data_IF_971983637052
#
_entry.id   IF_971983637052
#
_cell.length_a   1.000
_cell.length_b   1.000
_cell.length_c   1.000
_cell.angle_alpha   90.00
_cell.angle_beta   90.00
_cell.angle_gamma   90.00
#
_symmetry.space_group_name_H-M   'P 1'
#
loop_
_entity.id
_entity.type
_entity.pdbx_description
1 polymer ?
#
# COMPACT_ATOMS: atom_id res chain seq x y z
N UNK A 1 -36.70 -40.05 11.23
CA UNK A 1 -35.02 -39.93 11.42
C UNK A 1 -34.28 -40.48 10.34
N UNK A 2 -34.30 -39.58 9.04
CA UNK A 2 -33.40 -40.52 7.60
C UNK A 2 -32.46 -39.77 8.02
N UNK A 3 -30.96 -40.40 8.55
CA UNK A 3 -29.57 -40.60 8.02
C UNK A 3 -29.18 -39.94 7.27
N UNK A 4 -28.95 -39.32 6.28
CA UNK A 4 -28.25 -39.08 5.34
C UNK A 4 -26.59 -38.83 5.35
N UNK A 5 -26.37 -40.26 5.12
CA UNK A 5 -24.65 -40.84 4.61
C UNK A 5 -24.20 -39.81 4.13
N UNK A 6 -23.04 -39.33 4.52
CA UNK A 6 -21.86 -38.25 3.46
C UNK A 6 -22.02 -38.97 2.28
N UNK A 7 -22.06 -38.53 1.03
CA UNK A 7 -21.81 -38.90 -0.09
C UNK A 7 -20.30 -38.73 -0.26
N UNK A 8 -19.84 -39.93 -0.78
CA UNK A 8 -18.54 -40.51 -1.27
C UNK A 8 -18.48 -39.34 -2.44
N UNK A 9 -17.67 -38.29 -2.72
CA UNK A 9 -17.67 -37.41 -3.90
C UNK A 9 -16.62 -38.72 -4.49
N UNK A 10 -17.23 -39.21 -5.92
CA UNK A 10 -16.57 -40.15 -6.68
C UNK A 10 -15.26 -39.63 -7.42
N UNK A 11 -14.59 -40.53 -7.64
CA UNK A 11 -13.31 -40.04 -8.31
C UNK A 11 -13.14 -38.75 -10.02
N UNK A 12 -14.37 -38.84 -10.20
CA UNK A 12 -14.63 -37.89 -11.06
C UNK A 12 -15.04 -36.60 -10.62
N UNK A 13 -15.60 -36.06 -9.58
CA UNK A 13 -15.22 -34.98 -8.52
C UNK A 13 -13.98 -34.27 -8.82
N UNK A 14 -12.42 -35.39 -8.49
CA UNK A 14 -11.08 -35.27 -7.97
C UNK A 14 -10.83 -34.77 -9.19
N UNK A 15 -10.84 -35.48 -10.84
CA UNK A 15 -10.79 -35.23 -11.94
C UNK A 15 -11.31 -34.12 -12.84
N UNK A 16 -12.22 -33.61 -12.37
CA UNK A 16 -13.07 -32.25 -12.63
C UNK A 16 -11.98 -31.05 -11.80
N UNK A 17 -11.61 -31.20 -10.89
CA UNK A 17 -11.24 -29.82 -10.27
C UNK A 17 -9.32 -29.88 -10.53
N UNK A 18 -8.81 -31.38 -11.27
CA UNK A 18 -7.63 -31.14 -11.81
C UNK A 18 -7.97 -30.66 -13.49
N UNK A 19 -9.20 -31.11 -13.78
CA UNK A 19 -9.19 -30.32 -15.44
C UNK A 19 -9.42 -28.98 -15.29
N UNK A 20 -10.46 -28.32 -14.06
CA UNK A 20 -10.59 -27.07 -14.30
C UNK A 20 -9.02 -26.33 -13.82
N UNK A 21 -8.26 -26.89 -13.00
CA UNK A 21 -7.02 -25.95 -13.09
C UNK A 21 -6.08 -25.81 -14.34
N UNK A 22 -6.18 -26.96 -14.73
CA UNK A 22 -5.56 -26.85 -16.23
C UNK A 22 -6.13 -25.89 -17.44
N UNK A 23 -7.23 -26.34 -17.33
CA UNK A 23 -8.34 -24.97 -17.98
C UNK A 23 -7.71 -23.51 -17.96
N UNK A 24 -8.17 -23.21 -16.02
CA UNK A 24 -7.33 -21.65 -15.85
C UNK A 24 -5.81 -21.77 -16.17
N UNK A 25 -4.82 -22.94 -16.17
CA UNK A 25 -3.50 -22.24 -16.32
C UNK A 25 -3.57 -21.65 -18.05
N UNK A 26 -4.24 -22.94 -18.59
CA UNK A 26 -4.21 -22.36 -20.09
C UNK A 26 -4.87 -20.97 -20.28
N UNK A 27 -5.41 -20.32 -19.57
CA UNK A 27 -6.00 -18.91 -19.57
C UNK A 27 -7.33 -19.03 -19.46
N UNK A 28 -7.90 -19.69 -19.28
CA UNK A 28 -9.93 -19.73 -19.29
C UNK A 28 -10.04 -19.06 -18.15
N UNK A 29 -11.07 -19.09 -18.02
CA UNK A 29 -12.32 -17.91 -17.12
C UNK A 29 -13.61 -18.35 -16.78
N UNK A 30 -13.72 -19.47 -16.95
CA UNK A 30 -15.24 -20.14 -17.23
C UNK A 30 -15.19 -20.96 -15.20
N UNK A 31 -15.76 -20.08 -14.50
CA UNK A 31 -16.50 -20.16 -13.31
C UNK A 31 -16.69 -21.53 -12.51
N UNK A 32 -16.48 -22.09 -11.38
CA UNK A 32 -16.08 -23.92 -10.91
C UNK A 32 -17.37 -24.45 -11.25
N UNK A 33 -18.73 -23.32 -10.50
CA UNK A 33 -20.14 -24.38 -10.70
C UNK A 33 -20.56 -24.55 -12.44
N UNK A 34 -20.00 -24.11 -13.32
CA UNK A 34 -20.29 -24.18 -14.52
C UNK A 34 -19.30 -25.10 -15.39
N UNK A 35 -18.06 -25.54 -15.24
CA UNK A 35 -17.20 -26.47 -15.71
C UNK A 35 -17.65 -27.89 -15.55
N UNK A 36 -17.30 -28.42 -16.51
CA UNK A 36 -17.60 -29.69 -16.84
C UNK A 36 -16.78 -30.70 -17.31
N UNK A 37 -15.46 -30.15 -17.41
CA UNK A 37 -14.01 -31.18 -18.04
C UNK A 37 -13.46 -31.82 -17.21
N UNK A 38 -12.89 -32.61 -17.45
CA UNK A 38 -12.56 -33.92 -16.57
C UNK A 38 -10.78 -33.81 -17.12
N UNK A 39 -9.77 -34.24 -16.04
CA UNK A 39 -8.46 -34.85 -16.56
C UNK A 39 -8.21 -35.82 -15.79
N UNK A 40 -7.02 -36.52 -16.55
CA UNK A 40 -6.47 -37.81 -15.54
C UNK A 40 -6.31 -37.76 -14.39
N UNK A 41 -6.47 -37.83 -13.62
CA UNK A 41 -5.94 -37.92 -11.65
C UNK A 41 -4.67 -38.28 -11.49
N UNK A 42 -3.96 -39.63 -12.49
CA UNK A 42 -2.89 -40.32 -12.42
C UNK A 42 -1.73 -38.92 -12.79
N UNK A 43 -2.22 -37.99 -12.39
CA UNK A 43 -1.09 -36.87 -12.59
C UNK A 43 -0.62 -35.57 -12.01
N UNK A 44 -2.08 -36.06 -10.41
CA UNK A 44 -1.72 -34.85 -9.98
C UNK A 44 -1.55 -34.27 -8.76
N UNK A 45 -1.10 -33.31 -8.96
CA UNK A 45 -0.53 -32.25 -7.60
C UNK A 45 -1.50 -31.94 -6.43
N UNK A 46 -1.35 -31.61 -5.75
CA UNK A 46 -2.07 -31.21 -4.49
C UNK A 46 -2.77 -30.25 -5.23
N UNK A 47 -4.15 -29.86 -4.90
CA UNK A 47 -5.33 -29.17 -5.14
C UNK A 47 -4.91 -27.59 -4.28
N UNK A 48 -4.90 -26.61 -5.16
CA UNK A 48 -4.99 -25.14 -4.92
C UNK A 48 -6.26 -24.79 -4.28
N UNK A 49 -6.52 -24.12 -3.31
CA UNK A 49 -7.28 -23.20 -2.45
C UNK A 49 -8.01 -22.43 -3.58
N UNK A 50 -9.72 -22.58 -3.31
CA UNK A 50 -10.61 -21.82 -4.07
C UNK A 50 -10.12 -20.48 -4.39
N UNK A 51 -9.52 -19.63 -3.24
CA UNK A 51 -9.09 -18.39 -3.36
C UNK A 51 -7.83 -18.30 -4.61
N UNK A 52 -6.40 -19.34 -4.98
CA UNK A 52 -5.83 -19.31 -5.78
C UNK A 52 -6.55 -19.45 -7.13
N UNK A 53 -7.76 -20.04 -7.19
CA UNK A 53 -7.92 -20.43 -8.36
C UNK A 53 -9.02 -19.07 -9.23
N UNK A 54 -9.63 -18.52 -7.80
CA UNK A 54 -10.69 -17.63 -8.28
C UNK A 54 -9.57 -16.18 -8.82
N UNK A 55 -8.22 -16.06 -8.07
CA UNK A 55 -7.46 -15.05 -8.53
C UNK A 55 -6.94 -15.34 -9.75
N UNK A 56 -6.58 -16.36 -9.92
CA UNK A 56 -6.25 -17.03 -11.46
C UNK A 56 -7.09 -16.58 -12.49
N UNK A 57 -8.83 -17.17 -12.27
CA UNK A 57 -9.42 -16.62 -12.88
C UNK A 57 -9.52 -15.41 -13.43
N UNK A 58 -9.70 -14.52 -11.79
CA UNK A 58 -9.85 -12.85 -12.03
C UNK A 58 -8.73 -12.33 -13.28
N UNK A 59 -7.38 -12.19 -13.18
CA UNK A 59 -6.42 -12.64 -13.43
C UNK A 59 -6.29 -12.92 -15.47
N UNK A 60 -6.69 -13.73 -15.52
CA UNK A 60 -7.14 -14.25 -16.97
C UNK A 60 -7.66 -13.49 -17.73
N UNK A 61 -9.09 -12.72 -16.73
CA UNK A 61 -10.23 -11.61 -16.93
C UNK A 61 -9.79 -10.41 -17.91
N UNK A 62 -8.72 -10.25 -16.80
CA UNK A 62 -7.78 -8.88 -17.17
C UNK A 62 -7.01 -8.60 -17.90
N UNK A 63 -6.41 -10.14 -18.31
CA UNK A 63 -5.21 -9.87 -19.23
C UNK A 63 -5.95 -10.23 -21.07
N UNK A 64 -7.29 -11.12 -20.86
CA UNK A 64 -7.74 -11.08 -21.98
C UNK A 64 -8.41 -9.63 -22.64
N UNK A 65 -8.66 -8.43 -21.60
CA UNK A 65 -9.09 -6.96 -21.44
C UNK A 65 -7.95 -6.14 -22.23
N UNK A 66 -6.81 -6.57 -21.76
CA UNK A 66 -5.22 -5.80 -22.16
C UNK A 66 -4.99 -6.25 -23.86
N UNK A 67 -5.45 -5.46 -24.91
CA UNK A 67 -5.07 -5.36 -26.20
C UNK A 67 -3.75 -5.66 -26.59
N UNK A 68 -2.84 -6.08 -26.07
CA UNK A 68 -1.48 -6.14 -26.91
C UNK A 68 -1.02 -7.79 -27.19
N UNK A 69 -1.03 -7.86 -28.01
CA UNK A 69 -0.36 -9.04 -28.65
C UNK A 69 1.35 -9.19 -28.52
N UNK A 70 2.21 -9.82 -28.13
CA UNK A 70 3.19 -9.89 -28.65
C UNK A 70 3.71 -11.33 -28.17
N UNK A 71 4.52 -11.81 -28.90
CA UNK A 71 4.61 -13.75 -29.36
C UNK A 71 5.84 -14.33 -28.10
N UNK A 72 5.68 -13.67 -26.70
CA UNK A 72 6.26 -14.55 -25.93
C UNK A 72 4.91 -14.60 -24.77
N UNK A 73 3.05 -14.53 -24.89
CA UNK A 73 2.19 -14.56 -23.77
C UNK A 73 2.03 -15.28 -23.27
N UNK A 74 2.21 -16.71 -24.01
CA UNK A 74 1.95 -17.65 -23.54
C UNK A 74 2.74 -18.84 -22.40
N UNK A 75 4.01 -18.43 -22.58
CA UNK A 75 5.08 -18.81 -21.60
C UNK A 75 5.11 -18.03 -20.23
N UNK A 76 5.18 -17.02 -20.65
CA UNK A 76 4.84 -15.97 -19.48
C UNK A 76 3.60 -16.10 -18.63
N UNK A 77 2.27 -16.29 -19.16
CA UNK A 77 1.03 -16.68 -18.64
C UNK A 77 1.22 -17.85 -17.80
N UNK A 78 1.82 -19.04 -18.26
CA UNK A 78 2.00 -20.52 -17.49
C UNK A 78 2.66 -19.95 -16.49
N UNK A 79 3.79 -19.46 -16.79
CA UNK A 79 4.65 -19.26 -15.65
C UNK A 79 3.85 -18.09 -14.36
N UNK A 80 3.19 -17.19 -14.93
CA UNK A 80 2.37 -16.80 -13.87
C UNK A 80 1.15 -17.45 -13.10
N UNK A 81 0.33 -18.30 -13.86
CA UNK A 81 -0.45 -19.32 -13.22
C UNK A 81 -0.05 -20.29 -12.18
N UNK A 82 1.22 -20.85 -12.99
CA UNK A 82 2.25 -21.61 -11.74
C UNK A 82 2.38 -21.08 -10.51
N UNK A 83 3.22 -20.24 -10.67
CA UNK A 83 3.67 -19.05 -9.24
C UNK A 83 2.25 -18.52 -8.09
N UNK A 84 0.97 -18.52 -9.22
CA UNK A 84 -0.58 -17.84 -8.20
C UNK A 84 -1.01 -19.55 -7.67
N UNK A 85 -0.56 -20.19 -8.69
CA UNK A 85 -1.41 -21.56 -7.98
C UNK A 85 -0.44 -22.24 -6.61
N UNK A 86 1.00 -21.83 -6.80
CA UNK A 86 1.76 -22.21 -5.76
C UNK A 86 1.68 -21.79 -4.61
N UNK A 87 1.08 -20.24 -4.49
CA UNK A 87 1.24 -19.23 -3.56
C UNK A 87 0.53 -19.63 -2.85
N UNK A 88 1.11 -19.78 -1.14
CA UNK A 88 0.20 -19.48 0.00
C UNK A 88 -0.79 -18.56 0.08
N UNK A 89 -1.64 -18.69 0.97
CA UNK A 89 -2.43 -17.16 0.93
C UNK A 89 -1.70 -16.86 2.73
N UNK A 90 -1.37 -15.58 2.05
CA UNK A 90 -0.59 -14.84 3.43
C UNK A 90 -1.93 -14.93 5.03
N UNK A 91 -1.00 -15.17 6.19
CA UNK A 91 -1.89 -15.38 7.35
C UNK A 91 -1.40 -16.43 8.34
N UNK A 92 -0.84 -16.66 9.32
CA UNK A 92 -0.40 -17.30 10.32
C UNK A 92 -1.67 -18.04 10.58
N UNK A 93 -1.88 -19.60 10.42
CA UNK A 93 -2.92 -20.82 10.88
C UNK A 93 -4.06 -21.18 9.64
N UNK A 94 -3.91 -20.33 8.93
CA UNK A 94 -5.26 -20.09 7.72
C UNK A 94 -5.10 -21.23 6.80
N UNK A 95 -5.17 -22.23 6.65
CA UNK A 95 -5.46 -23.06 5.69
C UNK A 95 -6.20 -22.58 4.03
N UNK A 96 -6.28 -23.37 3.09
CA UNK A 96 -6.31 -23.06 2.16
C UNK A 96 -8.01 -22.89 1.69
N UNK A 97 -8.73 -22.44 1.42
CA UNK A 97 -10.12 -22.76 1.11
C UNK A 97 -10.80 -23.74 0.04
N UNK A 98 -10.65 -25.05 0.89
CA UNK A 98 -11.93 -26.00 0.10
C UNK A 98 -12.68 -25.76 -0.84
N UNK A 99 -12.81 -26.59 -1.76
CA UNK A 99 -13.87 -26.39 -3.10
C UNK A 99 -15.20 -27.09 -2.80
N UNK A 100 -16.26 -26.32 -2.67
CA UNK A 100 -17.85 -27.17 -2.97
C UNK A 100 -17.49 -28.32 -4.24
N UNK A 101 -17.88 -29.55 -3.93
CA UNK A 101 -18.52 -30.57 -4.87
C UNK A 101 -17.08 -31.80 -4.67
N UNK A 102 -16.05 -31.18 -3.60
CA UNK A 102 -15.25 -32.70 -3.28
C UNK A 102 -15.30 -32.92 -1.99
N UNK A 103 -14.55 -33.84 -1.58
CA UNK A 103 -14.36 -34.34 -0.56
C UNK A 103 -13.75 -33.63 0.79
N UNK A 104 -14.53 -33.40 1.98
CA UNK A 104 -14.61 -32.56 3.07
C UNK A 104 -14.35 -33.38 4.27
N UNK A 105 -13.74 -33.50 5.44
CA UNK A 105 -13.12 -34.22 6.59
C UNK A 105 -14.09 -33.67 7.34
N UNK A 106 -15.03 -32.54 7.63
CA UNK A 106 -15.67 -32.22 8.28
C UNK A 106 -14.69 -30.80 9.17
N UNK A 107 -13.07 -30.70 9.21
CA UNK A 107 -12.29 -30.05 9.76
C UNK A 107 -11.77 -28.90 8.87
N UNK A 108 -12.02 -27.63 9.78
CA UNK A 108 -11.02 -26.67 9.03
C UNK A 108 -12.55 -25.47 8.33
N UNK A 109 -11.97 -24.95 7.24
CA UNK A 109 -12.75 -23.68 6.12
C UNK A 109 -13.67 -24.89 5.54
N UNK A 110 -14.75 -24.11 5.87
CA UNK A 110 -16.41 -25.02 4.74
C UNK A 110 -15.90 -24.81 3.71
N UNK A 111 -16.35 -25.74 2.62
CA UNK A 111 -16.18 -25.78 1.23
C UNK A 111 -16.53 -24.71 0.74
N UNK A 112 -16.23 -23.52 -0.31
CA UNK A 112 -16.78 -22.68 -1.15
C UNK A 112 -16.74 -22.61 -2.48
N UNK A 113 -17.71 -21.82 -3.13
CA UNK A 113 -17.68 -21.61 -4.61
C UNK A 113 -16.16 -20.67 -4.62
N UNK A 114 -15.49 -21.11 -5.69
CA UNK A 114 -14.32 -19.93 -5.85
C UNK A 114 -15.01 -18.55 -6.04
N UNK A 115 -16.04 -18.68 -6.77
CA UNK A 115 -16.58 -17.48 -7.68
C UNK A 115 -17.61 -16.45 -5.86
N UNK A 116 -17.56 -16.96 -4.94
CA UNK A 116 -18.14 -16.33 -4.32
C UNK A 116 -16.93 -15.75 -2.93
N UNK A 117 -15.92 -16.16 -2.96
CA UNK A 117 -14.75 -15.85 -2.52
C UNK A 117 -14.54 -14.07 -2.34
N UNK A 118 -14.66 -13.59 -1.25
CA UNK A 118 -14.78 -12.57 -1.13
C UNK A 118 -13.25 -11.70 -1.57
N UNK A 119 -12.98 -10.10 -1.97
CA UNK A 119 -11.85 -9.60 -1.82
C UNK A 119 -10.83 -9.69 -1.09
N UNK A 120 -11.13 -10.11 0.45
CA UNK A 120 -10.32 -9.91 1.01
C UNK A 120 -9.66 -11.33 0.95
N UNK A 121 -10.05 -12.34 0.71
CA UNK A 121 -9.27 -13.45 0.77
C UNK A 121 -8.17 -13.85 -0.50
N UNK A 122 -8.45 -13.30 -1.63
CA UNK A 122 -7.97 -13.12 -3.12
C UNK A 122 -6.23 -12.07 -2.97
N UNK A 123 -6.81 -10.60 -1.73
CA UNK A 123 -5.75 -9.82 -1.65
C UNK A 123 -4.95 -10.83 -0.90
N UNK A 124 -5.01 -11.68 -0.04
CA UNK A 124 -4.08 -12.47 0.92
C UNK A 124 -3.04 -13.40 -0.35
N UNK A 125 -3.71 -13.71 -1.16
CA UNK A 125 -2.82 -14.26 -2.18
C UNK A 125 -1.92 -13.41 -3.12
N UNK A 126 -2.72 -12.30 -3.29
CA UNK A 126 -1.86 -11.52 -4.16
C UNK A 126 -1.47 -10.33 -3.53
N UNK A 127 -1.24 -10.18 -2.18
CA UNK A 127 -0.04 -9.84 -1.86
C UNK A 127 1.12 -10.54 -1.37
N UNK A 128 1.17 -11.78 -1.64
CA UNK A 128 2.19 -12.20 -1.59
C UNK A 128 2.87 -13.10 -2.78
N UNK A 129 2.23 -12.49 -3.96
CA UNK A 129 2.76 -12.70 -5.22
C UNK A 129 3.71 -11.19 -5.50
N UNK A 130 3.13 -9.90 -4.93
CA UNK A 130 3.02 -8.46 -5.30
C UNK A 130 4.77 -8.36 -4.34
N UNK A 131 4.57 -9.16 -2.91
CA UNK A 131 5.92 -9.15 -2.12
C UNK A 131 7.13 -9.74 -2.83
N UNK A 132 7.02 -10.84 -3.44
CA UNK A 132 7.89 -11.71 -3.65
C UNK A 132 8.05 -10.93 -5.06
N UNK A 133 7.52 -10.46 -5.95
CA UNK A 133 8.01 -9.78 -7.29
C UNK A 133 9.09 -8.74 -6.69
N UNK A 134 8.08 -7.52 -5.58
CA UNK A 134 8.77 -6.43 -5.19
C UNK A 134 10.18 -6.92 -4.26
N UNK A 135 10.96 -7.77 -3.69
CA UNK A 135 11.73 -8.98 -2.99
C UNK A 135 12.68 -9.00 -4.28
N UNK A 136 12.22 -10.00 -5.66
CA UNK A 136 13.09 -10.25 -6.63
C UNK A 136 13.35 -9.18 -7.39
N UNK A 137 12.75 -7.55 -7.27
CA UNK A 137 12.91 -6.49 -7.85
C UNK A 137 14.30 -5.89 -7.14
N UNK A 138 14.03 -5.94 -6.07
CA UNK A 138 15.14 -5.53 -4.88
C UNK A 138 14.94 -3.99 -4.89
N UNK A 139 15.81 -3.48 -4.18
CA UNK A 139 15.55 -1.82 -3.89
C UNK A 139 16.28 -1.00 -4.51
N UNK A 140 15.57 0.08 -5.31
CA UNK A 140 15.62 1.11 -6.28
C UNK A 140 17.30 1.92 -5.78
N UNK A 141 17.69 2.48 -6.62
CA UNK A 141 19.34 3.24 -5.82
C UNK A 141 18.68 4.22 -5.58
N UNK A 142 19.13 4.89 -4.44
CA UNK A 142 19.40 6.54 -4.23
C UNK A 142 20.05 7.16 -4.65
N UNK A 143 19.80 8.01 -5.35
CA UNK A 143 20.05 9.18 -6.06
C UNK A 143 20.44 9.91 -5.24
N UNK A 144 22.09 10.54 -4.93
CA UNK A 144 22.40 11.12 -3.77
C UNK A 144 23.66 12.14 -5.03
N UNK A 145 23.40 13.32 -4.51
CA UNK A 145 24.77 14.50 -4.63
C UNK A 145 25.34 14.91 -3.82
N UNK A 146 27.33 14.50 -3.87
CA UNK A 146 27.83 15.13 -3.07
C UNK A 146 27.22 16.58 -2.26
N UNK A 147 27.13 16.29 -1.16
CA UNK A 147 27.03 17.14 -0.06
C UNK A 147 27.98 18.93 -0.28
N UNK A 148 27.28 19.84 -0.63
CA UNK A 148 27.76 20.76 -1.09
C UNK A 148 28.06 21.71 0.99
N UNK A 149 29.62 21.40 1.38
CA UNK A 149 29.60 22.07 2.56
C UNK A 149 29.48 23.42 3.25
N UNK A 150 29.27 24.41 1.93
CA UNK A 150 28.90 25.80 2.50
C UNK A 150 27.90 26.03 2.44
N UNK A 151 26.61 25.20 2.52
CA UNK A 151 25.36 24.90 2.63
C UNK A 151 24.38 25.17 3.69
N UNK A 152 23.07 25.55 4.17
CA UNK A 152 22.89 25.77 5.59
C UNK A 152 22.28 24.25 5.55
N UNK A 153 22.35 23.59 7.09
CA UNK A 153 21.61 22.59 7.27
C UNK A 153 20.71 22.03 7.68
N UNK A 154 19.38 21.70 7.35
CA UNK A 154 18.53 21.44 7.61
C UNK A 154 17.68 20.12 8.06
N UNK A 155 16.80 20.44 9.26
CA UNK A 155 15.85 19.33 9.24
C UNK A 155 14.46 19.36 9.02
N UNK A 156 13.67 18.50 8.38
CA UNK A 156 12.38 18.73 8.50
C UNK A 156 11.59 17.25 9.36
N UNK A 157 9.99 17.95 9.55
CA UNK A 157 9.56 17.35 10.47
C UNK A 157 8.11 17.66 10.43
N UNK A 158 6.53 17.18 10.26
CA UNK A 158 5.35 17.21 9.86
C UNK A 158 5.19 16.58 9.29
N UNK A 159 4.55 16.73 8.12
CA UNK A 159 3.81 16.09 7.08
C UNK A 159 4.59 15.05 6.29
N UNK A 160 4.38 13.95 6.93
CA UNK A 160 5.36 12.88 6.35
C UNK A 160 4.84 12.84 4.34
N UNK A 161 4.80 13.07 3.81
CA UNK A 161 4.31 12.86 2.49
C UNK A 161 4.86 13.99 1.72
N UNK A 162 4.52 14.82 2.15
CA UNK A 162 5.46 16.41 1.79
C UNK A 162 7.01 16.28 2.48
N UNK A 163 7.37 15.88 3.70
CA UNK A 163 8.34 16.20 4.21
C UNK A 163 9.65 14.81 2.96
N UNK A 164 9.30 13.84 3.39
CA UNK A 164 9.69 12.85 2.75
C UNK A 164 10.18 13.47 1.07
N UNK A 165 9.17 13.73 0.31
CA UNK A 165 9.34 14.04 -1.24
C UNK A 165 10.68 15.46 -0.92
N UNK A 166 10.43 16.01 -0.28
CA UNK A 166 11.33 17.41 -0.19
C UNK A 166 12.88 16.44 0.03
N UNK A 167 12.58 15.80 1.09
CA UNK A 167 14.09 15.30 1.61
C UNK A 167 15.09 14.78 0.23
N UNK A 168 14.16 13.52 -0.59
CA UNK A 168 14.66 13.08 -1.86
C UNK A 168 14.86 14.31 -3.04
N UNK A 169 14.47 15.11 -3.20
CA UNK A 169 14.42 16.26 -4.08
C UNK A 169 15.33 17.02 -3.13
N UNK A 170 15.93 17.34 -2.27
CA UNK A 170 16.89 18.49 -1.91
C UNK A 170 18.64 17.65 -1.84
N UNK A 171 18.10 16.05 -1.16
CA UNK A 171 19.01 15.14 -1.28
C UNK A 171 19.54 14.86 -3.12
N UNK A 172 19.05 14.88 -3.74
CA UNK A 172 19.21 14.80 -5.14
C UNK A 172 20.02 16.07 -6.02
N UNK A 173 19.98 17.58 -5.37
CA UNK A 173 20.50 18.09 -5.36
C UNK A 173 21.78 18.67 -4.52
N UNK A 174 22.27 17.52 -3.70
CA UNK A 174 23.27 18.35 -3.07
C UNK A 174 23.29 18.85 -1.49
N UNK A 175 21.93 18.95 -1.37
CA UNK A 175 21.66 19.34 -0.06
C UNK A 175 20.74 18.07 0.89
N UNK A 176 21.79 16.94 1.75
CA UNK A 176 21.40 16.43 2.54
C UNK A 176 20.79 16.78 3.52
N UNK A 177 19.59 16.10 4.10
CA UNK A 177 19.18 16.55 5.42
C UNK A 177 19.77 16.28 6.64
N UNK A 178 20.05 17.28 7.81
CA UNK A 178 21.39 16.44 8.91
C UNK A 178 22.17 17.83 8.91
N UNK A 179 22.97 17.19 9.93
CA UNK A 179 24.53 17.90 10.39
C UNK A 179 24.58 19.02 11.48
N UNK A 180 25.62 19.43 12.07
CA UNK A 180 25.51 20.27 13.73
C UNK A 180 24.71 21.29 13.38
N UNK A 181 23.61 21.56 14.31
CA UNK A 181 22.82 22.52 14.78
C UNK A 181 21.99 23.55 13.85
N UNK A 182 21.40 22.23 12.91
CA UNK A 182 20.18 22.28 11.81
C UNK A 182 19.24 23.11 11.76
N UNK A 183 18.70 24.19 11.21
CA UNK A 183 17.18 24.53 11.20
C UNK A 183 16.27 23.91 11.09
N UNK A 184 15.26 23.82 11.86
CA UNK A 184 14.02 22.94 11.76
C UNK A 184 12.84 23.24 11.14
N UNK A 185 12.34 23.08 10.02
CA UNK A 185 11.20 23.52 9.42
C UNK A 185 10.44 22.17 9.60
N UNK A 186 9.09 22.79 10.17
CA UNK A 186 7.82 21.74 10.65
C UNK A 186 6.67 22.36 9.45
N UNK A 187 6.56 21.32 8.42
CA UNK A 187 5.64 21.46 7.66
C UNK A 187 4.26 20.93 8.37
N UNK A 188 3.15 21.99 8.55
CA UNK A 188 1.83 21.93 8.83
C UNK A 188 1.11 21.71 7.86
N UNK A 189 -0.12 20.84 8.29
CA UNK A 189 -1.06 20.49 7.23
C UNK A 189 -2.49 20.86 8.38
N UNK A 190 -4.08 20.47 7.79
CA UNK A 190 -4.95 20.41 8.36
C UNK A 190 -4.64 19.32 9.16
N UNK A 191 -5.07 18.98 10.40
CA UNK A 191 -4.86 17.49 11.14
C UNK A 191 -5.04 16.23 10.83
N UNK A 192 -6.53 16.37 10.33
CA UNK A 192 -6.99 15.28 9.80
C UNK A 192 -6.15 14.83 8.43
N UNK A 193 -5.71 15.41 7.87
CA UNK A 193 -4.91 15.48 6.34
C UNK A 193 -3.33 14.90 7.10
N UNK A 194 -3.23 15.44 8.34
CA UNK A 194 -1.76 15.18 8.60
C UNK A 194 -2.12 13.36 9.28
N UNK A 195 -2.88 13.50 9.80
CA UNK A 195 -3.51 11.44 10.36
C UNK A 195 -3.32 10.69 9.15
N UNK A 196 -4.06 11.23 8.03
CA UNK A 196 -4.20 9.91 7.00
C UNK A 196 -2.95 9.99 6.22
N UNK A 197 -1.88 11.08 5.96
CA UNK A 197 -0.54 11.08 5.50
C UNK A 197 0.07 10.43 6.21
N UNK A 198 0.11 10.41 7.59
CA UNK A 198 0.52 9.67 8.55
C UNK A 198 1.10 7.88 8.53
N UNK A 199 -0.54 7.73 8.31
CA UNK A 199 -1.05 6.21 8.29
C UNK A 199 -0.38 5.51 6.94
N UNK A 200 -1.08 6.59 5.91
CA UNK A 200 -0.30 6.33 4.80
C UNK A 200 0.96 5.87 4.36
N UNK A 201 1.63 6.73 5.12
CA UNK A 201 3.39 6.96 5.00
C UNK A 201 3.34 5.76 5.65
N UNK A 202 3.43 5.09 7.02
CA UNK A 202 3.46 3.90 7.46
C UNK A 202 3.33 2.74 6.68
N UNK A 203 2.12 2.60 6.20
CA UNK A 203 2.37 1.33 5.12
C UNK A 203 3.30 1.50 3.88
N UNK A 204 3.91 2.61 3.56
CA UNK A 204 5.21 2.38 2.75
C UNK A 204 6.49 2.09 3.11
N UNK A 205 6.46 2.41 4.72
CA UNK A 205 7.75 1.99 5.59
C UNK A 205 7.95 0.76 6.62
N UNK A 206 6.89 0.38 7.71
CA UNK A 206 7.37 -0.59 8.61
C UNK A 206 5.85 -1.33 8.67
N UNK A 207 4.61 -1.23 8.17
CA UNK A 207 3.27 -1.58 8.28
C UNK A 207 2.89 -1.12 9.20
N UNK A 208 1.39 -1.24 8.98
CA UNK A 208 0.30 -0.54 9.84
C UNK A 208 -0.63 -1.12 10.00
N UNK A 209 -1.47 -1.19 11.49
CA UNK A 209 -2.95 -1.77 11.17
C UNK A 209 -3.98 -1.20 10.44
N UNK A 210 -5.15 -1.90 10.01
CA UNK A 210 -6.30 -0.95 9.07
C UNK A 210 -6.33 0.34 9.58
N UNK A 211 -6.99 1.19 8.89
CA UNK A 211 -7.23 2.89 9.51
C UNK A 211 -7.77 2.96 10.50
N UNK A 212 -9.00 2.21 10.87
CA UNK A 212 -9.77 2.27 11.62
C UNK A 212 -9.60 1.94 12.76
N UNK A 213 -8.82 0.71 13.05
CA UNK A 213 -7.86 0.31 14.09
C UNK A 213 -6.69 1.25 14.74
N UNK A 214 -6.05 2.12 13.90
CA UNK A 214 -5.35 2.61 13.69
C UNK A 214 -5.16 3.80 14.70
N UNK A 215 -6.54 4.64 14.05
CA UNK A 215 -7.00 5.81 14.53
C UNK A 215 -7.82 5.60 15.73
N UNK A 216 -8.55 4.28 16.09
CA UNK A 216 -9.14 4.27 17.48
C UNK A 216 -8.38 4.17 18.29
N UNK A 217 -6.67 3.71 18.18
CA UNK A 217 -5.90 3.40 19.40
C UNK A 217 -5.68 4.75 19.52
N UNK A 218 -5.48 5.80 18.65
CA UNK A 218 -4.54 7.40 18.92
C UNK A 218 -5.73 7.98 20.05
N UNK A 219 -6.76 7.72 19.48
CA UNK A 219 -8.39 8.27 19.73
C UNK A 219 -8.43 8.01 21.31
N UNK A 220 -8.56 6.94 22.02
CA UNK A 220 -7.92 6.05 23.12
C UNK A 220 -7.83 6.66 23.75
N UNK A 221 -6.33 7.36 23.34
CA UNK A 221 -5.15 7.67 24.35
C UNK A 221 -5.39 9.41 24.75
N UNK A 222 -6.14 9.64 23.75
CA UNK A 222 -6.08 11.02 23.26
C UNK A 222 -4.73 11.74 23.07
N UNK A 223 -4.33 11.07 22.09
CA UNK A 223 -2.69 11.29 21.66
C UNK A 223 -2.49 11.52 20.37
N UNK A 224 -1.69 12.40 19.79
CA UNK A 224 -1.52 12.02 18.50
C UNK A 224 -0.09 11.55 17.87
N UNK A 225 -0.32 10.77 16.99
CA UNK A 225 1.22 10.42 16.82
C UNK A 225 2.28 11.03 16.32
N UNK A 226 3.60 10.89 16.24
CA UNK A 226 5.17 12.07 16.82
C UNK A 226 4.73 12.86 15.29
N UNK A 227 4.55 11.55 14.25
CA UNK A 227 4.79 12.73 12.80
C UNK A 227 3.56 13.84 12.72
N UNK A 228 2.32 13.38 13.55
CA UNK A 228 1.01 14.33 13.17
C UNK A 228 0.99 15.51 14.58
N UNK A 229 1.50 14.67 15.74
CA UNK A 229 2.31 16.18 16.67
C UNK A 229 3.34 17.14 16.34
N UNK A 230 3.05 17.83 15.93
CA UNK A 230 3.77 18.99 15.24
C UNK A 230 5.06 19.98 16.79
N UNK A 231 3.93 19.60 18.07
CA UNK A 231 4.85 20.20 18.97
C UNK A 231 5.60 19.44 19.24
N UNK A 232 5.38 17.72 19.92
CA UNK A 232 5.97 16.66 20.02
C UNK A 232 7.39 16.93 19.43
N UNK A 233 7.61 16.95 18.38
CA UNK A 233 8.01 17.03 16.80
C UNK A 233 9.28 18.08 17.31
N UNK A 234 8.71 18.96 17.68
CA UNK A 234 9.74 20.11 17.55
C UNK A 234 10.16 20.86 19.19
N UNK A 235 9.33 20.19 19.89
CA UNK A 235 9.94 20.07 21.50
C UNK A 235 11.69 19.66 21.93
N UNK A 236 11.97 18.63 21.08
CA UNK A 236 13.15 18.56 21.55
C UNK A 236 14.29 19.15 20.77
N UNK A 237 14.22 20.38 19.91
CA UNK A 237 14.85 21.08 19.47
C UNK A 237 14.95 22.09 20.31
N UNK A 238 14.43 22.47 21.29
CA UNK A 238 14.70 23.69 22.41
C UNK A 238 15.75 23.84 23.00
N UNK A 239 16.57 24.35 22.42
CA UNK A 239 17.72 24.76 23.06
C UNK A 239 18.42 26.26 22.32
N UNK A 240 18.36 27.18 23.10
CA UNK A 240 18.86 28.69 23.19
C UNK A 240 19.48 29.17 21.95
N UNK A 241 18.17 28.85 20.94
CA UNK A 241 18.04 30.03 19.32
C UNK A 241 16.69 29.55 18.84
N UNK A 242 15.87 30.35 18.13
CA UNK A 242 14.63 30.00 17.46
C UNK A 242 15.24 29.30 16.05
N UNK A 243 15.20 28.30 16.01
CA UNK A 243 15.91 28.07 14.63
C UNK A 243 14.87 26.84 14.20
N UNK A 244 13.47 26.97 14.88
CA UNK A 244 12.37 25.87 14.13
C UNK A 244 11.30 26.90 13.62
N UNK A 245 10.88 27.20 12.25
CA UNK A 245 9.71 27.51 12.19
C UNK A 245 8.61 26.68 11.46
N UNK A 246 7.95 26.69 11.74
CA UNK A 246 6.68 26.06 11.41
C UNK A 246 5.76 26.97 10.04
N UNK A 247 5.53 25.61 9.09
CA UNK A 247 5.41 26.58 7.79
C UNK A 247 3.86 25.57 8.00
N UNK A 248 2.64 26.57 7.51
CA UNK A 248 1.65 26.03 7.05
C UNK A 248 0.95 26.10 6.03
N UNK A 249 1.83 27.22 5.34
CA UNK A 249 1.18 27.96 3.69
C UNK A 249 2.89 27.13 3.16
N UNK A 250 2.22 26.30 2.36
CA UNK A 250 3.13 25.38 1.40
C UNK A 250 3.49 26.27 0.08
N UNK A 251 3.13 27.50 -0.18
CA UNK A 251 3.97 27.72 -1.20
C UNK A 251 4.81 28.68 -0.79
N UNK A 252 4.65 28.58 0.64
CA UNK A 252 5.56 29.50 1.34
C UNK A 252 7.27 28.97 1.24
N UNK A 253 7.26 27.11 1.46
CA UNK A 253 7.56 26.19 1.95
C UNK A 253 9.28 26.36 1.02
N UNK A 254 9.35 26.68 -0.02
CA UNK A 254 10.27 26.78 -1.34
C UNK A 254 11.46 27.45 -0.56
N UNK A 255 10.96 28.69 0.01
CA UNK A 255 12.09 29.56 0.32
C UNK A 255 12.53 29.24 1.77
N UNK A 256 11.94 28.64 2.51
CA UNK A 256 12.41 28.05 4.04
C UNK A 256 13.21 27.22 3.88
N UNK A 257 13.35 26.41 2.54
CA UNK A 257 14.49 25.15 2.53
C UNK A 257 15.56 25.97 1.53
N UNK A 258 15.14 27.28 0.37
CA UNK A 258 16.33 28.00 -0.15
C UNK A 258 16.09 27.21 -1.33
N UNK A 259 15.34 26.80 -1.75
CA UNK A 259 15.11 26.13 -3.27
C UNK A 259 13.85 27.44 -3.98
N UNK A 260 13.83 27.24 -5.11
CA UNK A 260 13.01 27.93 -5.80
C UNK A 260 11.75 27.58 -6.32
N UNK A 261 11.38 26.47 -5.77
CA UNK A 261 9.74 25.29 -6.21
C UNK A 261 10.59 24.39 -5.47
N UNK A 262 9.60 22.96 -4.87
CA UNK A 262 9.25 22.13 -4.43
C UNK A 262 8.23 21.19 -5.74
N UNK A 263 9.05 20.33 -5.70
CA UNK A 263 7.92 18.74 -6.66
C UNK A 263 6.73 19.11 -5.99
N UNK A 264 5.65 18.49 -7.12
CA UNK A 264 4.29 18.40 -6.93
C UNK A 264 4.19 17.38 -5.74
N UNK A 265 3.36 17.20 -4.49
CA UNK A 265 3.52 15.92 -3.96
C UNK A 265 2.00 15.17 -3.80
N UNK A 266 2.49 14.11 -4.82
CA UNK A 266 1.42 13.06 -4.78
C UNK A 266 0.97 12.77 -3.59
N UNK A 267 0.21 12.64 -2.52
CA UNK A 267 -0.82 11.84 -1.96
C UNK A 267 -1.43 10.23 -2.76
N UNK A 268 -0.64 9.21 -2.09
CA UNK A 268 -1.44 7.89 -2.50
C UNK A 268 -3.09 7.72 -2.30
N UNK A 269 -3.56 7.15 -2.72
CA UNK A 269 -5.06 7.13 -2.64
C UNK A 269 -4.61 5.79 -1.45
N UNK A 270 -6.17 5.35 -0.86
CA UNK A 270 -6.40 4.29 0.14
C UNK A 270 -6.16 3.01 -0.74
N UNK A 271 -6.68 2.81 -1.76
CA UNK A 271 -6.13 1.62 -2.06
C UNK A 271 -5.12 1.27 -2.07
N UNK A 272 -4.02 2.35 -2.46
CA UNK A 272 -2.50 2.27 -2.82
C UNK A 272 -1.65 1.78 -1.40
N UNK A 273 -2.44 2.13 -0.24
CA UNK A 273 -1.79 2.65 0.62
C UNK A 273 -2.04 1.23 1.97
N UNK A 274 -3.45 1.06 1.45
CA UNK A 274 -4.08 -0.65 2.04
C UNK A 274 -3.58 -1.52 1.16
N UNK A 275 -2.63 -1.75 0.00
CA UNK A 275 -2.18 -2.55 -0.68
C UNK A 275 -0.53 -2.77 0.01
N UNK A 276 -0.13 -1.08 -0.34
CA UNK A 276 1.13 -1.49 0.49
C UNK A 276 1.15 -1.69 1.93
N UNK A 277 0.53 -1.43 2.68
CA UNK A 277 0.04 -1.85 4.35
C UNK A 277 0.05 -3.66 4.16
N UNK A 278 -0.26 -4.37 3.09
CA UNK A 278 -0.62 -5.93 3.01
C UNK A 278 0.57 -6.66 2.52
N UNK A 279 0.97 -5.86 1.41
CA UNK A 279 2.64 -6.38 1.42
C UNK A 279 3.90 -5.93 1.72
N UNK A 280 3.69 -4.74 2.86
CA UNK A 280 4.72 -4.65 4.05
C UNK A 280 4.90 -5.81 5.35
N UNK A 281 3.48 -6.23 5.12
CA UNK A 281 3.34 -7.66 6.26
C UNK A 281 4.07 -8.29 5.70
N UNK A 282 3.75 -8.66 4.77
CA UNK A 282 4.38 -10.38 3.84
C UNK A 282 6.12 -9.96 3.75
N UNK A 283 6.54 -8.48 3.04
CA UNK A 283 8.09 -8.53 3.61
C UNK A 283 8.54 -8.25 4.64
N UNK A 284 7.99 -7.85 5.80
CA UNK A 284 8.30 -8.03 7.02
C UNK A 284 8.68 -9.93 7.71
N UNK A 285 8.23 -10.65 6.91
CA UNK A 285 8.60 -11.97 7.08
C UNK A 285 9.41 -12.55 6.03
N UNK A 286 9.83 -11.89 4.87
CA UNK A 286 10.62 -12.32 4.04
C UNK A 286 11.85 -12.10 3.69
N UNK A 287 12.22 -10.57 4.44
CA UNK A 287 13.73 -10.00 4.24
C UNK A 287 13.67 -8.99 5.73
N UNK A 288 15.68 -9.38 6.23
CA UNK A 288 16.05 -8.10 7.21
C UNK A 288 15.27 -6.75 7.56
N UNK A 289 15.31 -6.25 8.45
CA UNK A 289 14.20 -5.23 8.82
C UNK A 289 14.99 -4.13 8.03
N UNK A 290 16.38 -4.16 8.21
CA UNK A 290 17.31 -2.89 7.21
C UNK A 290 16.77 -2.78 5.67
N UNK A 291 16.67 -3.42 5.37
CA UNK A 291 16.31 -3.75 3.79
C UNK A 291 14.59 -3.41 3.48
N UNK A 292 14.02 -3.44 4.15
CA UNK A 292 12.23 -3.11 4.08
C UNK A 292 12.68 -1.59 3.40
N UNK A 293 12.90 -0.46 4.26
CA UNK A 293 12.66 0.35 3.81
C UNK A 293 12.97 1.18 2.44
N UNK A 294 14.04 0.26 1.90
CA UNK A 294 14.11 -0.11 0.30
C UNK A 294 13.44 0.14 -0.62
N UNK A 295 12.98 -1.28 -0.12
CA UNK A 295 12.10 -2.33 -0.94
C UNK A 295 10.07 -1.58 -0.71
N UNK A 296 10.40 -0.90 0.55
CA UNK A 296 8.33 -0.02 0.04
C UNK A 296 8.36 1.29 -0.19
N UNK A 297 9.87 2.03 -0.21
CA UNK A 297 10.02 3.27 -0.89
C UNK A 297 10.40 2.72 -2.47
N UNK A 298 10.58 1.98 -2.69
CA UNK A 298 10.37 1.37 -4.23
C UNK A 298 9.20 1.01 -4.70
N UNK A 299 8.23 0.67 -3.75
CA UNK A 299 7.08 0.03 -3.81
C UNK A 299 6.20 1.68 -4.23
N UNK A 300 6.30 2.76 -3.43
CA UNK A 300 5.95 3.57 -3.65
C UNK A 300 6.29 4.79 -4.39
N UNK A 301 7.06 4.25 -5.56
CA UNK A 301 7.88 5.45 -6.79
C UNK A 301 7.35 4.75 -7.76
N UNK A 302 6.74 2.91 -7.49
CA UNK A 302 6.23 2.46 -8.82
C UNK A 302 5.21 2.04 -8.79
N UNK A 303 4.03 2.21 -7.72
CA UNK A 303 3.06 1.51 -7.51
C UNK A 303 1.56 2.51 -8.82
N UNK A 304 1.43 1.65 -9.64
CA UNK A 304 0.69 2.55 -10.79
C UNK A 304 -0.45 3.98 -10.17
N UNK A 305 -0.41 4.43 -10.77
CA UNK A 305 -1.54 6.28 -10.75
C UNK A 305 -3.07 5.26 -10.43
N UNK A 306 -3.67 5.89 -9.48
CA UNK A 306 -4.98 5.85 -8.88
C UNK A 306 -5.85 6.87 -8.54
N UNK A 307 -7.07 6.69 -9.31
CA UNK A 307 -8.02 7.59 -9.04
C UNK A 307 -8.89 7.82 -7.62
N UNK A 308 -8.95 6.77 -6.73
CA UNK A 308 -8.88 6.43 -5.56
C UNK A 308 -8.66 8.05 -4.19
N UNK A 309 -9.30 8.28 -4.33
CA UNK A 309 -9.51 9.65 -2.72
C UNK A 309 -8.29 8.59 -1.57
N UNK A 310 -7.57 9.56 -0.93
CA UNK A 310 -6.50 9.28 0.12
C UNK A 310 -7.43 8.66 1.64
N UNK A 311 -7.16 8.29 2.09
CA UNK A 311 -8.23 7.60 3.61
C UNK A 311 -8.76 9.16 4.07
N UNK A 312 -9.49 9.06 4.78
CA UNK A 312 -10.23 10.15 6.00
C UNK A 312 -10.51 9.61 6.70
N UNK A 313 -10.64 10.68 7.55
CA UNK A 313 -11.31 10.59 9.08
C UNK A 313 -12.18 10.90 9.24
N UNK A 314 -13.00 9.93 9.97
CA UNK A 314 -14.92 9.49 9.62
C UNK A 314 -15.27 10.53 10.96
N UNK A 315 -16.67 10.64 10.61
CA UNK A 315 -17.52 11.68 11.15
C UNK A 315 -17.42 12.03 12.48
N UNK A 316 -17.44 10.30 13.36
CA UNK A 316 -17.54 10.05 14.36
C UNK A 316 -16.07 10.35 15.60
N UNK A 317 -14.97 10.81 14.61
CA UNK A 317 -13.50 10.95 15.40
C UNK A 317 -13.58 12.59 14.74
N UNK A 318 -14.08 13.38 14.38
CA UNK A 318 -14.30 14.67 13.88
C UNK A 318 -14.01 15.54 15.21
N UNK A 319 -14.72 15.68 16.52
CA UNK A 319 -14.28 16.60 17.69
C UNK A 319 -13.37 16.54 18.05
N UNK A 320 -12.59 14.86 18.11
CA UNK A 320 -11.70 14.66 18.44
C UNK A 320 -10.48 15.21 18.14
N UNK A 321 -10.84 15.05 16.43
CA UNK A 321 -9.07 16.08 15.63
C UNK A 321 -9.27 17.20 15.99
N UNK A 322 -10.53 18.01 16.07
CA UNK A 322 -11.14 19.45 16.15
C UNK A 322 -10.26 19.76 17.39
N UNK A 323 -10.11 19.16 18.88
CA UNK A 323 -10.08 19.56 20.07
C UNK A 323 -8.63 19.22 20.08
N UNK A 324 -7.76 18.22 18.97
CA UNK A 324 -6.44 18.30 19.24
C UNK A 324 -5.83 18.97 18.39
N UNK A 325 -6.32 19.57 17.48
CA UNK A 325 -5.54 20.60 16.53
C UNK A 325 -5.89 21.81 17.50
N UNK A 326 -6.73 22.10 17.96
CA UNK A 326 -6.47 23.26 18.96
C UNK A 326 -5.59 23.62 20.13
N UNK A 327 -5.34 22.66 20.89
CA UNK A 327 -5.00 21.68 21.68
C UNK A 327 -3.06 22.04 20.81
N UNK A 328 -2.91 21.76 19.53
CA UNK A 328 -1.96 21.92 18.87
C UNK A 328 -1.56 23.49 18.83
N UNK A 329 -2.17 24.29 17.81
CA UNK A 329 -2.27 25.40 17.99
C UNK A 329 -1.72 26.32 18.86
N UNK A 330 -2.48 25.87 20.71
CA UNK A 330 -2.74 26.74 21.35
C UNK A 330 -0.81 26.49 22.09
N UNK A 331 -0.39 25.37 21.89
CA UNK A 331 0.98 24.48 21.89
C UNK A 331 2.13 25.71 21.46
N UNK A 332 1.80 25.20 19.90
CA UNK A 332 2.73 25.93 19.08
C UNK A 332 2.93 27.99 19.36
N UNK A 333 1.74 28.23 19.82
CA UNK A 333 1.51 30.01 20.13
C UNK A 333 2.13 29.79 21.52
N UNK A 334 1.95 29.21 22.43
CA UNK A 334 2.48 28.97 24.17
C UNK A 334 4.06 29.17 23.88
N UNK A 335 4.61 28.10 22.66
CA UNK A 335 5.76 28.05 22.46
C UNK A 335 6.42 28.98 22.10
N UNK A 336 5.98 30.31 21.16
CA UNK A 336 6.83 31.00 20.81
C UNK A 336 7.54 30.71 19.30
N UNK A 337 6.96 29.56 18.73
CA UNK A 337 7.68 29.27 17.52
C UNK A 337 7.72 30.54 16.49
N UNK A 338 8.33 30.59 15.19
CA UNK A 338 8.22 31.18 14.26
C UNK A 338 7.04 30.22 13.63
N UNK A 339 5.90 30.88 12.98
CA UNK A 339 4.80 30.79 12.04
C UNK A 339 5.07 31.08 10.62
N UNK A 340 5.21 30.38 9.43
CA UNK A 340 5.43 30.89 8.22
C UNK A 340 3.72 30.56 7.90
N UNK A 341 2.67 31.12 7.60
CA UNK A 341 1.74 30.90 7.28
C UNK A 341 0.25 31.12 8.72
N UNK A 342 -0.82 30.95 8.34
CA UNK A 342 -1.90 30.76 9.31
C UNK A 342 -1.75 29.70 10.38
N UNK A 343 -1.64 29.68 11.83
CA UNK A 343 -2.21 28.40 12.84
C UNK A 343 -3.29 28.04 12.23
N UNK A 344 -4.52 28.77 11.78
CA UNK A 344 -5.92 27.74 11.93
C UNK A 344 -5.92 27.10 10.71
N UNK A 345 -4.85 27.24 9.42
CA UNK A 345 -4.67 25.98 8.64
C UNK A 345 -4.08 24.65 9.61
N UNK A 346 -4.16 24.48 10.40
CA UNK A 346 -4.31 23.37 11.11
C UNK A 346 -5.53 22.71 11.48
N UNK A 347 -6.52 23.83 11.31
CA UNK A 347 -8.10 22.97 11.69
C UNK A 347 -8.26 22.11 10.58
N UNK A 348 -9.20 20.72 10.93
CA UNK A 348 -9.26 19.89 10.08
C UNK A 348 -10.46 20.59 8.87
N UNK A 349 -10.62 20.18 7.79
CA UNK A 349 -10.95 20.50 6.51
C UNK A 349 -12.50 20.19 6.50
N UNK A 350 -13.36 20.89 6.51
CA UNK A 350 -14.85 21.27 6.20
C UNK A 350 -15.44 20.73 4.86
N UNK A 351 -14.54 20.27 3.56
CA UNK A 351 -14.29 20.08 2.77
C UNK A 351 -14.35 18.36 2.46
N UNK A 352 -13.43 17.73 3.25
CA UNK A 352 -13.13 16.75 3.39
C UNK A 352 -14.30 15.41 4.01
N UNK A 353 -15.50 16.97 4.57
CA UNK A 353 -16.36 16.46 5.30
C UNK A 353 -18.00 16.22 3.84
N UNK A 354 -17.51 16.26 3.13
CA UNK A 354 -18.91 15.76 2.03
C UNK A 354 -18.53 15.34 1.36
N UNK A 355 -17.14 14.56 1.42
CA UNK A 355 -17.09 13.52 0.20
C UNK A 355 -17.65 11.79 1.15
N UNK A 356 -18.54 11.49 0.80
CA UNK A 356 -19.28 10.41 1.62
C UNK A 356 -18.68 8.63 0.71
N UNK A 357 -17.21 9.29 1.06
CA UNK A 357 -16.48 8.15 0.75
C UNK A 357 -16.48 7.02 1.93
N UNK A 358 -16.30 5.83 1.88
CA UNK A 358 -15.93 5.03 2.99
C UNK A 358 -15.00 5.22 4.16
N UNK A 359 -14.88 5.13 5.02
CA UNK A 359 -14.22 5.51 6.19
C UNK A 359 -12.86 4.61 6.58
N UNK A 360 -12.39 3.83 5.13
CA UNK A 360 -11.27 3.20 5.20
C UNK A 360 -11.49 2.70 3.41
N UNK A 361 -10.32 1.72 2.96
CA UNK A 361 -9.97 1.31 2.02
C UNK A 361 -11.13 0.14 1.14
N UNK A 362 -11.31 0.38 0.70
CA UNK A 362 -12.66 -0.74 -0.23
C UNK A 362 -11.37 -2.01 -0.60
N UNK A 363 -11.70 -3.00 -0.34
CA UNK A 363 -10.99 -3.97 -0.07
C UNK A 363 -11.10 -4.53 -2.05
N UNK A 364 -12.21 -4.30 -3.02
CA UNK A 364 -12.45 -4.11 -4.30
C UNK A 364 -12.21 -3.43 -4.93
N UNK A 365 -11.74 -2.53 -4.59
CA UNK A 365 -10.99 -1.28 -5.37
C UNK A 365 -9.01 -1.66 -5.03
N UNK A 366 -8.74 -2.00 -3.89
CA UNK A 366 -7.89 -2.63 -4.04
C UNK A 366 -7.22 -4.08 -4.20
N UNK A 367 -7.65 -4.81 -4.63
CA UNK A 367 -8.12 -6.05 -5.66
C UNK A 367 -7.95 -5.47 -6.55
N UNK A 368 -8.84 -4.51 -7.31
CA UNK A 368 -8.33 -4.15 -8.47
C UNK A 368 -7.69 -3.91 -9.16
N UNK A 369 -6.66 -3.02 -8.02
CA UNK A 369 -4.93 -2.17 -8.20
C UNK A 369 -4.41 -3.31 -7.73
N UNK A 370 -4.56 -4.43 -7.16
CA UNK A 370 -3.31 -5.84 -6.94
C UNK A 370 -3.18 -6.59 -8.51
N UNK A 371 -4.93 -6.38 -9.25
CA UNK A 371 -4.51 -7.47 -10.40
C UNK A 371 -3.96 -6.80 -11.47
N UNK A 372 -4.08 -5.24 -11.43
CA UNK A 372 -3.27 -4.43 -12.87
C UNK A 372 -2.00 -4.61 -12.27
N UNK A 373 -1.96 -4.50 -11.21
CA UNK A 373 -0.17 -4.64 -10.69
C UNK A 373 0.40 -5.94 -11.47
N UNK A 374 -0.17 -7.22 -10.89
CA UNK A 374 -0.23 -8.49 -11.36
C UNK A 374 0.19 -8.45 -12.77
N UNK A 375 -0.48 -7.98 -13.78
CA UNK A 375 -1.28 -8.68 -15.27
C UNK A 375 0.05 -7.25 -15.58
N UNK A 376 -0.11 -6.13 -15.55
CA UNK A 376 0.93 -5.17 -16.02
C UNK A 376 2.15 -5.27 -15.44
N UNK A 377 3.08 -5.34 -16.69
CA UNK A 377 4.56 -5.62 -15.93
C UNK A 377 5.65 -4.18 -15.77
N UNK A 378 4.73 -3.06 -16.19
CA UNK A 378 5.41 -1.73 -16.29
C UNK A 378 5.98 -1.57 -15.30
N UNK A 379 5.23 -1.50 -14.07
CA UNK A 379 5.60 -0.94 -12.75
C UNK A 379 7.36 -1.69 -12.15
N UNK A 380 7.53 -3.42 -12.82
CA UNK A 380 8.63 -3.93 -12.55
C UNK A 380 9.72 -3.62 -13.27
N UNK A 381 9.28 -2.95 -14.50
CA UNK A 381 10.13 -2.44 -15.53
C UNK A 381 11.42 -1.02 -15.24
N UNK A 382 10.73 -0.15 -14.49
CA UNK A 382 11.41 1.22 -13.92
C UNK A 382 11.43 2.24 -15.08
N UNK A 383 11.56 3.36 -14.88
CA UNK A 383 11.50 4.62 -15.78
C UNK A 383 13.04 4.38 -16.90
N UNK A 384 13.27 3.36 -17.11
CA UNK A 384 14.67 3.37 -17.81
C UNK A 384 14.01 3.71 -19.13
N UNK A 385 12.87 3.12 -19.95
CA UNK A 385 12.31 3.82 -20.95
C UNK A 385 12.63 5.15 -21.47
N UNK A 386 12.49 6.04 -20.48
CA UNK A 386 11.81 7.27 -20.63
C UNK A 386 13.24 7.73 -21.23
N UNK A 387 14.52 7.77 -20.59
CA UNK A 387 16.29 8.07 -20.76
C UNK A 387 16.58 7.83 -21.80
N UNK A 388 16.44 6.58 -22.87
CA UNK A 388 16.81 5.90 -23.70
C UNK A 388 16.08 6.88 -25.29
N UNK A 389 14.69 7.74 -25.15
CA UNK A 389 13.96 8.00 -26.07
C UNK A 389 14.53 9.54 -25.90
N UNK A 390 14.81 10.13 -25.11
CA UNK A 390 15.51 11.64 -24.74
C UNK A 390 17.09 11.64 -24.85
N UNK A 391 17.70 10.68 -25.60
CA UNK A 391 18.86 10.88 -25.85
C UNK A 391 19.00 10.56 -27.67
N UNK A 392 17.80 10.11 -28.50
CA UNK A 392 17.09 10.30 -29.27
C UNK A 392 16.65 11.92 -29.83
N UNK A 393 16.80 12.61 -29.85
CA UNK A 393 16.59 14.24 -30.46
C UNK A 393 17.63 15.26 -29.98
#
# INVERSE_FOLDING_TARGET
MTTTSPQSAGPGAVGRAHGWVAHLRDGGTTPWLAWTGEADPSTARPLPGAQQLELLRRLNLASGSSAQPRGDHGRDRTRLADRVLATPAAGRGKADLPLVGLPHHGFGAVPVDPATVGPHELLRVASVLLADDLVALGADPVTTTWAKPWRRRFRLVGDPVVTVALREHLAARGRPEGGPRPFVVAVGRPLDELLAHTWTQRCFETGATPWAEWLRFWRERDQLPDRADLVASVRRWRGHRPFVRVVTDLDRLPRQVGVRSVPAVRVPGADQAELARRIAAVVGLRVPAHERPGLMRTLQQRIPDSTVAPVVVPDRERDWVAASAARTVRGVTRAGYSVVGDLADLAPHAAASMASGPAGPDDQQVLDLAIRMVVDPGWRAGSARTTERQVER
#
